data_IF_383309938685
#
_entry.id   IF_383309938685
#
_cell.length_a   1.000
_cell.length_b   1.000
_cell.length_c   1.000
_cell.angle_alpha   90.00
_cell.angle_beta   90.00
_cell.angle_gamma   90.00
#
_symmetry.space_group_name_H-M   'P 1'
#
loop_
_entity.id
_entity.type
_entity.pdbx_description
1 polymer ?
#
# COMPACT_ATOMS: atom_id res chain seq x y z
N UNK A 1 0.36 38.78 -18.01
CA UNK A 1 1.21 38.83 -18.86
C UNK A 1 2.57 39.04 -18.34
N UNK A 2 2.74 39.91 -17.61
CA UNK A 2 4.20 40.26 -16.81
C UNK A 2 4.41 39.14 -16.02
N UNK A 3 3.88 37.88 -15.89
CA UNK A 3 4.46 36.77 -14.64
C UNK A 3 4.84 35.91 -15.57
N UNK A 4 4.30 35.60 -16.99
CA UNK A 4 4.70 34.93 -18.20
C UNK A 4 5.82 35.60 -19.20
N UNK A 5 6.08 36.42 -19.24
CA UNK A 5 7.47 37.49 -19.52
C UNK A 5 8.14 37.64 -18.52
N UNK A 6 8.56 37.64 -17.59
CA UNK A 6 9.41 36.99 -16.23
C UNK A 6 9.77 35.86 -16.20
N UNK A 7 9.01 34.73 -16.50
CA UNK A 7 9.26 33.33 -16.24
C UNK A 7 9.73 32.94 -17.93
N UNK A 8 9.82 33.25 -18.84
CA UNK A 8 10.20 33.69 -20.31
C UNK A 8 11.59 33.91 -19.97
N UNK A 9 11.53 35.23 -19.47
CA UNK A 9 13.32 35.68 -19.37
C UNK A 9 14.34 34.97 -18.49
N UNK A 10 13.85 34.59 -17.40
CA UNK A 10 14.01 33.83 -16.47
C UNK A 10 14.63 32.38 -16.92
N UNK A 11 13.93 31.74 -18.28
CA UNK A 11 14.07 30.28 -18.68
C UNK A 11 15.41 30.59 -19.66
N UNK A 12 15.43 31.79 -20.16
CA UNK A 12 16.53 32.20 -21.01
C UNK A 12 17.71 32.10 -20.63
N UNK A 13 18.21 32.08 -19.36
CA UNK A 13 19.35 32.27 -18.77
C UNK A 13 19.85 30.92 -17.91
N UNK A 14 18.79 29.71 -18.13
CA UNK A 14 18.71 28.20 -17.57
C UNK A 14 19.24 27.56 -18.67
N UNK A 15 20.67 27.15 -18.01
CA UNK A 15 21.77 26.47 -18.69
C UNK A 15 21.37 24.85 -17.96
N UNK A 16 20.88 24.17 -19.11
CA UNK A 16 20.50 22.41 -18.42
C UNK A 16 18.89 22.32 -19.01
N UNK A 17 18.61 21.31 -18.39
CA UNK A 17 17.08 20.68 -18.56
C UNK A 17 16.18 20.85 -17.65
N UNK A 18 15.34 21.79 -17.34
CA UNK A 18 14.41 22.22 -16.30
C UNK A 18 12.84 20.88 -16.60
N UNK A 19 13.18 20.49 -15.43
CA UNK A 19 12.31 19.55 -15.63
C UNK A 19 10.88 20.11 -15.17
N UNK A 20 9.64 19.46 -16.00
CA UNK A 20 7.79 19.91 -15.35
C UNK A 20 8.10 20.19 -13.27
N UNK A 21 7.52 20.91 -12.67
CA UNK A 21 7.01 20.97 -11.37
C UNK A 21 8.50 20.97 -10.72
N UNK A 22 9.65 21.96 -11.84
CA UNK A 22 10.50 22.73 -10.86
C UNK A 22 10.48 24.04 -10.26
N UNK A 23 9.65 24.75 -11.40
CA UNK A 23 9.06 25.73 -11.26
C UNK A 23 7.53 26.10 -10.71
N UNK A 24 6.86 25.28 -11.24
CA UNK A 24 5.36 25.07 -10.72
C UNK A 24 4.64 24.25 -10.50
N UNK A 25 3.82 23.96 -9.59
CA UNK A 25 3.43 22.12 -8.86
C UNK A 25 2.23 22.27 -9.26
N UNK A 26 1.68 21.72 -10.15
CA UNK A 26 -0.17 21.61 -10.38
C UNK A 26 -0.78 20.62 -9.68
N UNK A 27 0.13 20.21 -9.23
CA UNK A 27 -0.61 18.77 -8.14
C UNK A 27 -1.75 19.36 -7.22
N UNK A 28 -3.32 19.17 -7.31
CA UNK A 28 -3.87 19.22 -6.47
C UNK A 28 -4.49 18.16 -5.10
N UNK A 29 -5.35 18.07 -4.91
CA UNK A 29 -5.73 17.18 -3.40
C UNK A 29 -5.60 15.84 -3.78
N UNK A 30 -6.28 15.33 -5.21
CA UNK A 30 -6.27 13.66 -5.33
C UNK A 30 -4.95 13.23 -5.50
N UNK A 31 -3.56 14.03 -6.02
CA UNK A 31 -2.20 13.70 -6.16
C UNK A 31 -2.01 13.25 -4.77
N UNK A 32 -2.40 14.42 -3.52
CA UNK A 32 -2.15 14.57 -2.13
C UNK A 32 -2.58 12.85 -1.52
N UNK A 33 -4.35 12.54 -1.68
CA UNK A 33 -4.96 11.68 -1.22
C UNK A 33 -4.42 9.85 -1.55
N UNK A 34 -3.41 9.76 -2.96
CA UNK A 34 -2.56 8.98 -3.14
C UNK A 34 -2.00 8.39 -2.05
N UNK A 35 -0.58 9.13 -1.88
CA UNK A 35 0.20 8.58 -0.85
C UNK A 35 -0.69 8.49 0.37
N UNK A 36 -1.73 9.70 0.72
CA UNK A 36 -2.53 8.44 1.64
C UNK A 36 -2.71 7.53 2.18
N UNK A 37 -3.25 7.05 1.07
CA UNK A 37 -4.13 5.41 0.61
C UNK A 37 -3.16 4.31 0.70
N UNK A 38 -2.46 4.71 0.01
CA UNK A 38 -0.73 3.92 -0.19
C UNK A 38 -0.67 3.45 1.13
N UNK A 39 -0.23 4.73 2.25
CA UNK A 39 0.74 4.97 3.47
C UNK A 39 -0.41 3.73 4.11
N UNK A 40 -1.94 3.68 4.53
CA UNK A 40 -2.36 3.61 4.87
C UNK A 40 -2.58 1.57 4.16
N UNK A 41 -2.31 1.36 3.07
CA UNK A 41 -2.02 -0.21 2.78
C UNK A 41 -0.40 -0.72 3.40
N UNK A 42 0.55 0.25 3.14
CA UNK A 42 1.92 -0.22 3.59
C UNK A 42 1.68 -0.64 5.68
N UNK A 43 1.31 0.35 6.06
CA UNK A 43 0.98 0.33 7.64
C UNK A 43 0.26 -1.29 8.09
N UNK A 44 -0.60 -1.49 7.16
CA UNK A 44 -1.51 -2.49 7.66
C UNK A 44 -1.22 -3.75 6.97
N UNK A 45 0.03 -3.50 5.98
CA UNK A 45 0.97 -4.93 5.83
C UNK A 45 1.43 -4.93 6.61
N UNK A 46 2.42 -4.10 7.42
CA UNK A 46 3.81 -4.46 8.37
C UNK A 46 3.23 -4.58 9.03
N UNK A 47 1.85 -4.33 10.35
CA UNK A 47 0.69 -4.46 11.17
C UNK A 47 1.43 -6.38 10.83
N UNK A 48 0.07 -7.07 9.70
CA UNK A 48 0.13 -8.31 9.68
C UNK A 48 1.80 -8.98 9.62
N UNK A 49 2.85 -8.60 8.84
CA UNK A 49 3.79 -9.17 9.03
C UNK A 49 4.60 -9.26 10.26
N UNK A 50 4.12 -8.39 11.35
CA UNK A 50 4.35 -8.50 12.89
C UNK A 50 4.55 -10.05 13.85
N UNK A 51 3.01 -10.05 12.69
CA UNK A 51 2.32 -11.62 13.40
C UNK A 51 3.16 -12.87 12.96
N UNK A 52 3.14 -12.50 11.39
CA UNK A 52 3.42 -13.61 10.57
C UNK A 52 5.38 -14.13 10.34
N UNK A 53 5.82 -12.70 10.84
CA UNK A 53 7.20 -13.06 10.34
C UNK A 53 8.01 -12.70 11.75
N UNK A 54 7.53 -12.12 12.60
CA UNK A 54 7.71 -12.09 13.86
C UNK A 54 7.23 -12.31 14.96
N UNK A 55 6.41 -13.23 14.30
CA UNK A 55 5.78 -13.99 15.68
C UNK A 55 4.97 -13.28 16.79
N UNK A 56 5.15 -12.05 16.38
CA UNK A 56 4.14 -11.09 17.50
C UNK A 56 2.72 -12.03 17.69
N UNK A 57 2.44 -12.97 18.42
CA UNK A 57 1.20 -13.62 18.70
C UNK A 57 -0.17 -12.87 18.94
N UNK A 58 -0.05 -11.90 19.83
CA UNK A 58 -0.99 -10.31 20.58
C UNK A 58 -1.58 -10.14 19.00
N UNK A 59 -0.77 -9.91 18.03
CA UNK A 59 -1.73 -9.72 16.76
C UNK A 59 -2.39 -10.28 15.82
N UNK A 60 -2.15 -11.56 16.53
CA UNK A 60 -2.77 -12.81 15.42
C UNK A 60 -4.81 -12.44 15.14
N UNK A 61 -5.24 -11.77 15.98
CA UNK A 61 -6.87 -10.97 16.15
C UNK A 61 -6.76 -10.33 14.83
N UNK A 62 -6.10 -9.30 14.54
CA UNK A 62 -5.58 -8.42 13.34
C UNK A 62 -5.39 -9.14 12.37
N UNK A 63 -4.55 -10.00 12.17
CA UNK A 63 -3.42 -10.65 10.88
C UNK A 63 -4.58 -10.53 9.50
N UNK A 64 -5.90 -10.86 9.75
CA UNK A 64 -6.62 -11.00 8.22
C UNK A 64 -7.50 -9.92 8.64
N UNK A 65 -7.80 -9.04 9.29
CA UNK A 65 -8.05 -7.81 8.85
C UNK A 65 -7.35 -6.97 8.59
N UNK A 66 -5.63 -6.62 8.88
CA UNK A 66 -4.81 -5.89 8.29
C UNK A 66 -4.51 -6.21 6.93
N UNK A 67 -4.72 -7.99 6.61
CA UNK A 67 -3.70 -8.41 4.89
C UNK A 67 -5.16 -7.74 3.93
N UNK A 68 -6.70 -8.08 4.72
CA UNK A 68 -7.61 -7.52 3.79
C UNK A 68 -7.81 -6.28 3.64
N UNK A 69 -7.58 -5.25 4.85
CA UNK A 69 -7.49 -3.77 4.58
C UNK A 69 -6.30 -3.37 2.98
N UNK A 70 -5.15 -3.43 3.72
CA UNK A 70 -4.38 -3.37 2.64
C UNK A 70 -4.61 -3.94 1.03
N UNK A 71 -5.44 -5.08 0.88
CA UNK A 71 -5.76 -5.44 -0.36
C UNK A 71 -6.79 -4.24 -0.82
N UNK A 72 -8.16 -4.08 0.38
CA UNK A 72 -9.18 -3.47 -0.14
C UNK A 72 -8.77 -1.67 -0.65
N UNK A 73 -8.01 -1.16 0.09
CA UNK A 73 -7.11 0.10 0.01
C UNK A 73 -6.26 0.22 -0.99
N UNK A 74 -5.69 -0.82 -1.49
CA UNK A 74 -4.61 -0.48 -2.60
C UNK A 74 -5.31 -0.76 -3.27
N UNK A 75 -6.30 -1.19 -4.30
CA UNK A 75 -7.65 -1.53 -5.14
C UNK A 75 -7.97 -0.01 -5.23
N UNK A 76 -8.11 0.66 -4.20
CA UNK A 76 -8.79 1.96 -4.09
C UNK A 76 -7.41 3.43 -4.53
N UNK A 77 -6.55 2.59 -4.20
CA UNK A 77 -5.27 3.98 -4.39
C UNK A 77 -5.01 4.12 -5.34
N UNK A 78 -5.11 3.60 -6.84
CA UNK A 78 -5.21 4.21 -8.05
C UNK A 78 -6.38 5.58 -8.10
N UNK A 79 -7.64 5.15 -7.80
CA UNK A 79 -8.86 6.09 -8.28
C UNK A 79 -8.61 7.83 -8.34
N UNK A 80 -7.82 8.39 -7.55
CA UNK A 80 -7.55 9.86 -7.12
C UNK A 80 -6.73 10.08 -8.13
N UNK A 81 -5.51 9.10 -8.93
CA UNK A 81 -5.05 9.19 -9.87
C UNK A 81 -5.32 9.55 -11.14
N UNK A 82 -6.02 8.23 -11.16
CA UNK A 82 -6.93 7.96 -12.46
C UNK A 82 -8.33 9.29 -12.72
N UNK A 83 -8.33 9.63 -11.80
CA UNK A 83 -9.12 11.15 -12.10
C UNK A 83 -8.80 12.40 -12.17
N UNK A 84 -7.52 12.34 -12.23
CA UNK A 84 -6.68 13.59 -12.07
C UNK A 84 -5.91 14.14 -13.47
N UNK A 85 -5.82 12.46 -14.13
CA UNK A 85 -5.69 12.94 -15.54
C UNK A 85 -6.37 13.49 -16.65
N UNK A 86 -5.63 13.96 -16.99
CA UNK A 86 -6.49 14.79 -18.58
C UNK A 86 -6.70 13.64 -19.17
N UNK A 87 -6.64 12.47 -19.60
CA UNK A 87 -7.19 11.87 -20.24
C UNK A 87 -6.99 10.31 -19.21
N UNK A 88 -8.03 10.08 -18.02
CA UNK A 88 -8.49 8.67 -17.77
C UNK A 88 -8.53 7.58 -18.65
N UNK A 89 -9.12 7.74 -19.83
CA UNK A 89 -9.22 6.82 -20.83
C UNK A 89 -7.91 6.01 -21.18
N UNK A 90 -6.91 6.84 -21.10
CA UNK A 90 -5.73 6.20 -21.51
C UNK A 90 -4.37 5.35 -20.47
N UNK A 91 -4.93 5.80 -19.14
CA UNK A 91 -4.71 5.30 -17.68
C UNK A 91 -3.61 3.92 -17.60
N UNK A 92 -3.69 2.50 -18.41
CA UNK A 92 -3.97 1.81 -18.78
C UNK A 92 -2.08 2.04 -19.93
N UNK A 93 -2.25 2.94 -20.02
CA UNK A 93 -0.62 3.30 -21.12
C UNK A 93 0.58 3.14 -20.25
N UNK A 94 0.04 3.54 -19.25
CA UNK A 94 1.33 3.59 -17.89
C UNK A 94 2.13 1.97 -17.95
N UNK A 95 1.07 0.60 -18.27
CA UNK A 95 1.66 -0.59 -18.39
C UNK A 95 1.94 -1.36 -19.56
N UNK A 96 1.32 -0.75 -20.82
CA UNK A 96 1.48 -1.39 -22.19
C UNK A 96 2.74 -0.51 -22.95
N UNK A 97 2.64 0.82 -22.92
CA UNK A 97 4.10 1.63 -23.52
C UNK A 97 4.72 2.62 -22.27
N UNK A 98 5.12 1.84 -21.24
CA UNK A 98 5.97 2.68 -20.16
C UNK A 98 7.15 3.22 -20.51
N UNK A 99 7.33 4.16 -20.19
CA UNK A 99 8.49 5.21 -20.26
C UNK A 99 9.74 4.82 -18.78
N UNK A 100 10.38 4.20 -19.07
CA UNK A 100 11.57 3.45 -17.93
C UNK A 100 12.17 4.48 -17.38
N UNK A 101 12.37 5.79 -18.15
CA UNK A 101 12.97 7.32 -18.08
C UNK A 101 11.91 7.93 -16.65
N UNK A 102 10.91 7.37 -16.57
CA UNK A 102 10.13 8.38 -15.94
C UNK A 102 9.78 7.47 -14.41
N UNK A 103 9.99 8.40 -13.21
CA UNK A 103 9.75 8.16 -11.95
C UNK A 103 8.18 7.27 -11.75
N UNK A 104 7.47 7.85 -12.52
CA UNK A 104 5.78 7.12 -12.30
C UNK A 104 5.92 6.23 -13.05
N UNK A 105 6.41 5.89 -13.92
CA UNK A 105 6.34 4.75 -14.77
C UNK A 105 6.80 3.72 -13.95
N UNK A 106 7.55 3.67 -13.51
CA UNK A 106 8.69 2.74 -12.97
C UNK A 106 7.77 2.89 -10.92
N UNK A 107 7.38 3.60 -10.97
CA UNK A 107 6.20 3.74 -9.89
C UNK A 107 4.83 2.46 -9.73
N UNK A 108 4.64 2.48 -11.85
CA UNK A 108 3.80 1.35 -11.61
C UNK A 108 3.59 -0.14 -11.70
N UNK A 109 5.20 0.11 -11.91
CA UNK A 109 6.05 -1.51 -12.15
C UNK A 109 5.73 -1.35 -10.40
N UNK A 110 6.43 -1.15 -9.47
CA UNK A 110 6.45 -1.56 -7.66
C UNK A 110 4.55 -1.40 -7.38
N UNK A 111 3.93 -0.88 -8.17
CA UNK A 111 2.69 -0.84 -7.33
C UNK A 111 1.92 -2.29 -7.64
N UNK A 112 2.62 -2.59 -9.38
CA UNK A 112 1.78 -3.81 -9.66
C UNK A 112 2.35 -4.81 -9.11
N UNK A 113 3.76 -4.79 -8.77
CA UNK A 113 4.73 -6.23 -8.01
C UNK A 113 3.91 -6.16 -6.80
N UNK A 114 3.82 -5.15 -5.93
CA UNK A 114 3.34 -5.69 -5.05
C UNK A 114 1.52 -5.91 -4.57
N UNK A 115 1.04 -5.37 -5.50
CA UNK A 115 -0.66 -5.76 -5.84
C UNK A 115 -0.47 -7.50 -6.12
N UNK A 116 -0.01 -7.24 -6.77
CA UNK A 116 -0.22 -8.93 -8.10
C UNK A 116 0.89 -10.41 -6.99
N UNK A 117 2.15 -9.41 -7.02
CA UNK A 117 3.11 -10.84 -6.33
C UNK A 117 3.55 -10.96 -5.03
N UNK A 118 2.71 -9.98 -4.48
CA UNK A 118 2.85 -9.81 -2.89
C UNK A 118 1.72 -10.20 -2.08
N UNK A 119 0.16 -9.14 -2.21
CA UNK A 119 -0.71 -8.94 -1.63
C UNK A 119 -1.89 -10.32 -1.99
N UNK A 120 -1.69 -10.30 -3.53
CA UNK A 120 -3.03 -11.03 -4.46
C UNK A 120 -2.59 -12.73 -3.92
N UNK A 121 -1.00 -12.74 -4.00
CA UNK A 121 -0.47 -14.18 -3.65
C UNK A 121 -0.58 -14.63 -2.43
N UNK A 122 -0.09 -13.55 -1.41
CA UNK A 122 -0.26 -13.95 -0.05
C UNK A 122 -1.69 -14.54 0.35
N UNK A 123 -2.69 -13.55 0.26
CA UNK A 123 -4.18 -13.56 0.28
C UNK A 123 -4.65 -15.30 0.41
N UNK A 124 -4.04 -15.13 -1.44
CA UNK A 124 -4.46 -16.76 -1.97
C UNK A 124 -3.85 -18.08 -1.46
N UNK A 125 -2.76 -18.21 -0.41
CA UNK A 125 -1.92 -19.11 0.03
C UNK A 125 -2.95 -18.89 1.22
N UNK A 126 -3.54 -17.92 1.80
CA UNK A 126 -3.81 -18.21 2.81
C UNK A 126 -5.64 -18.40 3.29
N UNK A 127 -6.03 -18.10 2.20
CA UNK A 127 -7.40 -18.72 1.68
C UNK A 127 -7.77 -19.79 0.51
N UNK A 128 -6.85 -20.30 0.17
CA UNK A 128 -7.19 -21.24 -1.24
C UNK A 128 -8.13 -22.28 -0.23
N UNK A 129 -7.56 -22.77 0.58
CA UNK A 129 -8.03 -24.13 1.70
C UNK A 129 -9.68 -23.60 1.87
N UNK A 130 -10.16 -22.45 1.89
CA UNK A 130 -11.15 -22.06 2.42
C UNK A 130 -12.25 -21.20 1.31
N UNK A 131 -11.88 -21.25 0.39
CA UNK A 131 -12.40 -21.09 -1.05
C UNK A 131 -12.62 -22.47 -1.52
N UNK A 132 -11.97 -23.81 -1.37
CA UNK A 132 -12.21 -24.91 -2.07
C UNK A 132 -13.53 -25.74 -1.07
N UNK A 133 -13.58 -25.02 0.56
CA UNK A 133 -14.34 -25.16 0.80
C UNK A 133 -16.08 -24.39 0.66
N UNK A 134 -15.32 -23.65 0.29
CA UNK A 134 -16.73 -22.72 0.10
C UNK A 134 -17.59 -23.15 -1.61
N UNK A 135 -16.66 -23.39 -2.28
CA UNK A 135 -16.74 -24.13 -3.40
C UNK A 135 -17.64 -25.22 -3.54
N UNK A 136 -17.60 -26.09 -2.69
CA UNK A 136 -18.27 -27.67 -2.14
C UNK A 136 -19.26 -26.77 -1.31
N UNK A 137 -19.42 -25.77 -0.74
CA UNK A 137 -20.37 -26.03 0.43
C UNK A 137 -21.80 -24.92 -0.48
N UNK A 138 -21.00 -23.99 -1.76
CA UNK A 138 -22.15 -23.38 -2.26
C UNK A 138 -22.87 -23.19 -3.62
N UNK A 139 -23.55 -23.21 -3.76
CA UNK A 139 -24.43 -23.31 -5.16
C UNK A 139 -24.36 -21.91 -6.31
N UNK A 140 -24.92 -22.19 -7.31
CA UNK A 140 -24.89 -21.27 -8.56
C UNK A 140 -23.35 -20.76 -8.92
N UNK A 141 -23.32 -18.87 -8.85
CA UNK A 141 -22.48 -18.34 -9.45
C UNK A 141 -21.63 -18.45 -8.25
N UNK A 142 -21.38 -18.64 -6.36
CA UNK A 142 -20.80 -18.32 -6.12
C UNK A 142 -19.84 -19.59 -5.79
N UNK A 143 -20.63 -20.93 -6.27
CA UNK A 143 -19.92 -21.69 -6.42
C UNK A 143 -18.48 -22.10 -7.38
N UNK A 144 -18.99 -21.07 -9.26
CA UNK A 144 -18.10 -21.01 -9.47
C UNK A 144 -17.21 -19.92 -9.38
N UNK A 145 -17.96 -18.90 -8.57
CA UNK A 145 -16.50 -17.89 -8.46
C UNK A 145 -15.82 -18.23 -7.31
N UNK A 146 -16.01 -18.82 -6.47
CA UNK A 146 -14.67 -19.52 -5.31
C UNK A 146 -14.18 -20.59 -6.24
N UNK A 147 -14.87 -21.49 -6.88
CA UNK A 147 -13.37 -22.31 -7.88
C UNK A 147 -12.97 -21.72 -8.84
N UNK A 148 -13.17 -20.29 -9.70
CA UNK A 148 -12.30 -19.89 -10.35
C UNK A 148 -11.36 -19.33 -9.34
N UNK A 149 -11.41 -19.02 -8.52
CA UNK A 149 -10.66 -18.14 -6.96
C UNK A 149 -9.16 -19.23 -6.52
N UNK A 150 -10.21 -19.93 -6.74
CA UNK A 150 -8.76 -21.53 -6.43
C UNK A 150 -7.66 -21.71 -7.72
N UNK A 151 -7.74 -21.24 -8.79
CA UNK A 151 -7.09 -21.37 -9.90
C UNK A 151 -6.75 -22.49 -10.60
N UNK A 152 -7.75 -23.67 -10.28
CA UNK A 152 -7.55 -24.74 -10.68
C UNK A 152 -6.87 -25.91 -9.69
N UNK A 153 -6.43 -25.08 -8.23
CA UNK A 153 -5.53 -26.23 -7.59
C UNK A 153 -6.67 -26.53 -6.02
N UNK A 154 -7.29 -27.62 -6.19
CA UNK A 154 -7.95 -28.10 -5.59
C UNK A 154 -7.49 -29.36 -4.32
N UNK A 155 -6.17 -29.43 -4.62
CA UNK A 155 -5.64 -30.13 -3.58
C UNK A 155 -5.19 -29.55 -2.33
N UNK A 156 -5.78 -30.02 -1.15
CA UNK A 156 -6.02 -30.01 0.42
C UNK A 156 -5.81 -30.56 1.33
N UNK A 157 -4.24 -31.47 0.92
CA UNK A 157 -3.61 -32.26 1.80
C UNK A 157 -3.03 -31.85 2.50
N UNK A 158 -2.40 -32.58 3.54
CA UNK A 158 -1.64 -31.89 4.91
C UNK A 158 -0.27 -31.43 3.80
N UNK A 159 0.84 -32.04 3.29
CA UNK A 159 1.55 -31.57 2.37
C UNK A 159 1.11 -30.55 1.62
N UNK A 160 0.09 -29.97 1.10
CA UNK A 160 -0.05 -28.78 -0.06
C UNK A 160 -0.41 -27.88 1.27
N UNK A 161 -0.97 -28.32 2.32
CA UNK A 161 -1.00 -27.00 3.06
C UNK A 161 0.17 -26.41 3.54
N UNK A 162 0.76 -27.28 3.81
CA UNK A 162 1.90 -27.19 4.31
C UNK A 162 2.78 -25.94 3.19
N UNK A 163 3.02 -26.79 2.39
CA UNK A 163 3.30 -25.58 1.26
C UNK A 163 2.77 -24.37 0.94
N UNK A 164 1.45 -24.28 1.35
CA UNK A 164 0.67 -22.96 1.37
C UNK A 164 1.44 -21.81 2.34
N UNK A 165 1.76 -22.34 4.00
CA UNK A 165 2.10 -21.70 4.76
C UNK A 165 3.30 -20.95 4.48
N UNK A 166 4.45 -22.36 3.80
CA UNK A 166 5.50 -21.73 3.49
C UNK A 166 5.67 -21.21 2.38
N UNK A 167 4.99 -20.87 1.12
CA UNK A 167 4.88 -20.30 0.27
C UNK A 167 4.95 -18.57 0.59
N UNK A 168 3.67 -18.87 1.71
CA UNK A 168 3.05 -17.59 1.65
C UNK A 168 3.93 -16.83 3.39
N UNK A 169 4.38 -17.35 3.75
CA UNK A 169 5.70 -16.99 4.60
C UNK A 169 7.23 -16.46 4.01
N UNK A 170 6.76 -16.99 2.78
CA UNK A 170 8.19 -16.19 2.06
C UNK A 170 7.70 -15.02 1.51
N UNK A 171 6.75 -15.01 0.80
CA UNK A 171 5.95 -13.97 0.25
C UNK A 171 5.91 -12.71 1.29
N UNK A 172 5.04 -12.96 2.47
CA UNK A 172 5.36 -11.86 3.71
C UNK A 172 6.83 -11.38 3.47
N UNK A 173 7.78 -12.34 3.81
CA UNK A 173 8.80 -11.29 4.07
C UNK A 173 9.78 -10.78 2.74
N UNK A 174 9.04 -11.24 2.01
CA UNK A 174 8.98 -10.24 0.63
C UNK A 174 8.75 -9.26 0.51
N UNK A 175 7.49 -9.57 0.98
CA UNK A 175 6.45 -8.23 1.09
C UNK A 175 7.06 -7.07 2.01
N UNK A 176 7.16 -7.21 3.18
CA UNK A 176 8.05 -6.49 3.98
C UNK A 176 9.25 -5.08 2.96
N UNK A 177 10.15 -5.78 2.23
CA UNK A 177 10.90 -4.86 1.49
C UNK A 177 9.95 -4.17 0.19
N UNK A 178 8.75 -4.75 0.03
CA UNK A 178 7.99 -4.38 -1.30
C UNK A 178 7.28 -3.96 -0.44
N UNK A 179 6.84 -3.23 0.36
CA UNK A 179 6.17 -2.30 1.34
C UNK A 179 6.90 -1.08 1.65
N UNK A 180 7.80 -1.12 1.91
CA UNK A 180 8.63 0.28 1.84
C UNK A 180 9.10 0.36 0.55
N UNK A 181 9.16 -0.14 -0.17
CA UNK A 181 9.65 0.34 -1.82
C UNK A 181 8.47 0.85 -2.18
N UNK A 182 7.60 0.64 -2.02
CA UNK A 182 6.08 1.01 -2.32
C UNK A 182 5.61 2.30 -2.17
N UNK A 183 5.66 2.41 -0.67
CA UNK A 183 5.36 3.75 -0.03
C UNK A 183 6.89 4.73 0.13
N UNK A 184 8.11 4.02 0.00
CA UNK A 184 8.97 5.12 0.30
C UNK A 184 9.45 5.54 -1.28
N UNK A 185 9.42 4.78 -2.15
CA UNK A 185 9.26 5.58 -3.66
C UNK A 185 8.08 6.51 -4.06
N UNK A 186 6.96 6.50 -2.98
CA UNK A 186 6.16 7.93 -3.13
C UNK A 186 6.87 9.10 -2.24
N UNK A 187 7.62 8.97 -1.40
CA UNK A 187 8.24 9.59 -0.60
C UNK A 187 9.22 10.54 -1.58
N UNK A 188 9.73 9.49 -2.01
CA UNK A 188 10.81 10.18 -2.83
C UNK A 188 10.62 10.59 -4.05
N UNK A 189 9.47 10.49 -4.59
CA UNK A 189 8.64 11.17 -6.00
C UNK A 189 7.98 12.40 -5.48
N UNK A 190 7.58 12.83 -4.24
CA UNK A 190 7.35 13.84 -3.42
C UNK A 190 8.75 15.08 -3.15
N UNK A 191 9.92 14.48 -2.20
CA UNK A 191 11.08 14.70 -2.14
C UNK A 191 11.54 15.33 -2.83
N UNK A 192 11.97 14.56 -4.35
CA UNK A 192 12.46 15.58 -5.76
C UNK A 192 11.53 16.71 -5.92
N UNK A 193 10.64 17.39 -5.50
CA UNK A 193 10.07 18.37 -5.65
C UNK A 193 10.19 19.95 -5.26
N UNK A 194 11.30 20.58 -6.39
CA UNK A 194 11.71 21.80 -5.98
C UNK A 194 10.94 22.84 -5.58
N UNK A 195 9.76 22.94 -6.68
CA UNK A 195 8.75 23.90 -6.87
C UNK A 195 7.88 23.82 -5.24
N UNK A 196 8.10 23.04 -4.78
CA UNK A 196 7.77 23.23 -3.17
C UNK A 196 8.40 22.55 -2.16
N UNK A 197 9.09 24.04 -1.70
CA UNK A 197 9.82 24.06 -0.71
C UNK A 197 9.94 22.86 0.58
N UNK A 198 8.91 22.57 1.29
CA UNK A 198 8.13 22.09 2.33
C UNK A 198 8.65 20.63 1.56
N UNK A 199 8.59 19.70 0.27
CA UNK A 199 8.40 18.52 0.19
C UNK A 199 9.77 18.27 -0.24
N UNK A 200 10.44 19.13 -0.66
CA UNK A 200 12.15 19.31 -1.39
C UNK A 200 13.00 18.58 -0.30
N UNK A 201 13.20 17.38 0.09
CA UNK A 201 13.95 16.74 1.25
C UNK A 201 13.89 15.34 1.41
N UNK A 202 15.37 14.97 1.18
CA UNK A 202 16.25 13.92 1.17
C UNK A 202 15.27 12.92 2.38
N UNK A 203 14.53 13.45 3.69
CA UNK A 203 13.68 12.54 4.50
C UNK A 203 12.52 12.37 4.01
N UNK A 204 11.84 12.98 3.07
CA UNK A 204 10.62 12.94 2.77
C UNK A 204 10.37 11.32 2.55
N UNK A 205 10.84 10.53 2.09
CA UNK A 205 11.15 8.89 1.94
C UNK A 205 10.88 8.25 3.48
N UNK A 206 11.45 8.53 4.15
CA UNK A 206 11.27 8.28 5.52
C UNK A 206 9.97 8.65 6.52
N UNK A 207 10.11 9.82 6.15
CA UNK A 207 8.49 10.46 6.77
C UNK A 207 7.39 10.04 6.44
N UNK A 208 7.60 9.88 5.06
CA UNK A 208 6.25 9.09 4.47
C UNK A 208 6.36 7.55 4.80
N UNK A 209 7.41 6.72 5.40
CA UNK A 209 7.15 5.67 5.40
C UNK A 209 6.67 5.28 7.09
N UNK A 210 7.62 6.29 8.10
CA UNK A 210 6.81 6.55 9.85
C UNK A 210 5.35 6.66 9.50
N UNK A 211 5.33 7.61 8.46
CA UNK A 211 3.23 8.15 8.57
C UNK A 211 2.43 6.97 8.31
N UNK A 212 2.79 6.46 7.30
CA UNK A 212 2.42 5.24 6.68
C UNK A 212 1.65 3.90 8.13
N UNK A 213 2.94 3.48 8.34
CA UNK A 213 2.81 2.64 9.91
C UNK A 213 2.33 3.51 10.72
N UNK A 214 2.01 4.69 11.24
CA UNK A 214 1.48 4.99 12.04
C UNK A 214 -0.36 4.96 11.75
N UNK A 215 -0.34 5.90 10.48
CA UNK A 215 -1.93 5.81 10.01
C UNK A 215 -2.52 4.19 9.48
N UNK A 216 -1.64 3.50 9.00
CA UNK A 216 -1.94 2.01 8.87
C UNK A 216 -2.57 1.02 10.02
N UNK A 217 -2.01 0.97 11.02
CA UNK A 217 -1.59 0.38 12.04
C UNK A 217 -2.69 0.87 12.89
N UNK A 218 -3.41 2.64 12.88
CA UNK A 218 -4.10 2.94 13.91
C UNK A 218 -5.70 2.53 12.37
N UNK A 219 -5.58 2.35 11.51
CA UNK A 219 -6.72 2.43 10.58
C UNK A 219 -7.32 0.68 10.97
N UNK A 220 -6.08 -0.19 11.25
CA UNK A 220 -6.72 -1.41 11.31
C UNK A 220 -7.37 -1.69 12.99
N UNK A 221 -6.62 -1.03 13.62
CA UNK A 221 -7.18 -1.42 15.18
C UNK A 221 -8.61 -0.36 14.98
N UNK A 222 -9.03 0.90 14.18
CA UNK A 222 -9.80 1.43 14.25
C UNK A 222 -11.21 0.37 13.44
N UNK A 223 -10.65 -0.53 12.56
CA UNK A 223 -11.68 -1.22 11.75
C UNK A 223 -11.74 -2.26 12.79
N UNK A 224 -10.65 -3.03 13.61
CA UNK A 224 -10.28 -4.25 14.48
C UNK A 224 -11.57 -3.87 15.65
N UNK A 225 -11.93 -2.61 16.42
CA UNK A 225 -12.92 -2.66 17.11
C UNK A 225 -14.40 -2.06 16.87
N UNK A 226 -14.03 -1.52 15.56
CA UNK A 226 -16.03 -1.42 14.75
C UNK A 226 -16.17 -3.18 14.51
N UNK A 227 -15.66 -4.03 13.76
CA UNK A 227 -15.82 -5.44 13.33
C UNK A 227 -16.51 -6.35 15.09
N UNK A 228 -15.69 -6.04 15.65
CA UNK A 228 -15.92 -6.29 17.54
C UNK A 228 -17.14 -5.80 17.66
N UNK A 229 -17.47 -4.49 17.79
CA UNK A 229 -18.40 -3.90 18.39
C UNK A 229 -19.65 -4.17 17.62
N UNK A 230 -19.36 -4.40 16.43
CA UNK A 230 -21.22 -4.86 15.62
C UNK A 230 -21.24 -6.07 15.65
N UNK A 231 -20.24 -7.23 15.67
CA UNK A 231 -20.51 -8.68 16.14
C UNK A 231 -21.00 -8.86 17.43
N UNK A 232 -20.44 -7.81 17.98
CA UNK A 232 -20.79 -8.25 20.10
C UNK A 232 -19.84 -8.72 20.54
N UNK A 233 -18.89 -8.81 19.82
CA UNK A 233 -17.26 -9.67 20.35
C UNK A 233 -16.25 -8.82 21.25
N UNK A 234 -15.93 -9.77 22.20
CA UNK A 234 -15.23 -8.99 23.13
C UNK A 234 -14.10 -8.91 23.11
N UNK A 235 -13.28 -7.23 22.94
CA UNK A 235 -11.91 -7.29 22.31
C UNK A 235 -11.37 -8.01 23.46
N UNK A 236 -10.17 -8.76 22.53
CA UNK A 236 -8.60 -8.64 22.79
C UNK A 236 -7.92 -7.40 23.28
N UNK A 237 -7.76 -7.50 24.79
CA UNK A 237 -7.01 -6.31 25.56
C UNK A 237 -5.45 -6.42 25.30
N UNK A 238 -4.86 -7.74 24.97
CA UNK A 238 -3.55 -8.08 24.84
C UNK A 238 -3.03 -7.14 23.37
N UNK A 239 -4.45 -7.86 22.66
CA UNK A 239 -3.63 -7.08 21.06
C UNK A 239 -4.07 -5.54 20.71
N UNK A 240 -4.94 -5.34 21.70
CA UNK A 240 -4.59 -3.55 21.67
C UNK A 240 -3.60 -3.09 22.65
N UNK A 241 -3.48 -3.36 23.71
CA UNK A 241 -2.23 -2.59 23.71
C UNK A 241 -0.75 -3.16 23.39
N UNK A 242 -0.71 -4.32 22.82
CA UNK A 242 0.28 -4.19 21.46
C UNK A 242 0.56 -3.33 20.66
N UNK A 243 -0.78 -3.13 19.83
CA UNK A 243 -1.00 -2.34 18.92
C UNK A 243 -0.93 -0.94 18.79
N UNK A 244 -0.87 -0.89 20.56
CA UNK A 244 -1.12 0.90 21.20
C UNK A 244 0.64 0.98 21.43
N UNK A 245 1.38 -0.12 22.00
CA UNK A 245 2.73 0.18 22.18
C UNK A 245 3.30 0.33 20.77
N UNK A 246 3.22 -0.34 19.85
CA UNK A 246 3.79 -0.03 18.17
C UNK A 246 3.47 1.06 17.52
N UNK A 247 2.34 1.68 17.81
CA UNK A 247 1.92 3.19 17.99
C UNK A 247 2.42 3.64 18.49
N UNK A 248 2.62 3.81 19.76
CA UNK A 248 3.81 4.96 20.58
C UNK A 248 5.11 4.80 20.12
N UNK A 249 5.98 4.14 20.03
CA UNK A 249 6.89 4.11 19.27
C UNK A 249 7.42 4.46 17.92
N UNK A 250 6.48 4.24 17.16
CA UNK A 250 7.09 4.91 15.76
C UNK A 250 6.33 6.41 16.15
N UNK A 251 5.44 6.82 16.52
CA UNK A 251 5.22 8.07 16.97
C UNK A 251 6.55 8.95 17.11
N UNK A 252 7.29 7.92 18.08
CA UNK A 252 8.08 8.90 18.77
C UNK A 252 9.58 8.93 17.38
N UNK A 253 9.43 7.81 16.82
CA UNK A 253 10.75 8.10 15.51
C UNK A 253 9.96 9.17 14.81
N UNK A 254 9.16 9.19 14.56
CA UNK A 254 8.69 10.08 13.76
C UNK A 254 8.37 12.03 14.04
N UNK A 255 8.64 12.05 15.04
CA UNK A 255 7.94 13.59 15.81
C UNK A 255 9.82 14.25 15.13
N UNK A 256 10.75 13.60 15.43
CA UNK A 256 12.39 13.89 15.53
C UNK A 256 12.72 14.53 13.94
N UNK A 257 11.50 13.73 13.29
CA UNK A 257 11.44 14.20 11.53
C UNK A 257 10.88 15.16 10.76
N UNK A 258 10.35 16.02 11.89
CA UNK A 258 9.27 17.33 11.38
C UNK A 258 9.69 18.19 12.35
N UNK A 259 10.45 18.31 12.42
CA UNK A 259 11.36 19.71 13.39
C UNK A 259 12.54 20.05 12.32
#
# INVERSE_FOLDING_TARGET
MEYYQNLYEALKHVQGYIYPNEIQLQWGILIVLYPYITGLVAGAFILASLNRVFNVKELKPTYEISLLAAFAFLIVAPMPLITHLGRPDRFYEIMTTPHLTSAMAIFGFVYLWYLMAVLLLEIWFDYRRDMFLWANQKNGILKWLYRFLTLGVYDISPNALKWDKKLGYIITVIGIPSAFLLHGYVGFIFGSLKANPWWSSVLMPVIFLFSAMVSGIALVLFIYMVINFIRKQKLDMSCLDAIGKYLFYIIILLIPQRA
#
